data_IF_369829527422
#
_entry.id   IF_369829527422
#
_cell.length_a   1.000
_cell.length_b   1.000
_cell.length_c   1.000
_cell.angle_alpha   90.00
_cell.angle_beta   90.00
_cell.angle_gamma   90.00
#
_symmetry.space_group_name_H-M   'P 1'
#
loop_
_entity.id
_entity.type
_entity.pdbx_description
1 polymer ?
#
# COMPACT_ATOMS: atom_id res chain seq x y z
N UNK A 1 -8.29 5.52 -60.01
CA UNK A 1 -8.34 4.52 -59.42
C UNK A 1 -7.56 4.15 -58.40
N UNK A 2 -6.17 3.83 -59.00
CA UNK A 2 -4.68 3.82 -58.44
C UNK A 2 -4.14 4.34 -57.01
N UNK A 3 -4.99 5.82 -56.99
CA UNK A 3 -4.85 6.43 -55.89
C UNK A 3 -5.58 6.13 -54.77
N UNK A 4 -6.58 6.12 -54.78
CA UNK A 4 -7.67 5.34 -53.99
C UNK A 4 -7.25 4.25 -53.08
N UNK A 5 -6.42 3.23 -53.60
CA UNK A 5 -6.06 2.12 -52.96
C UNK A 5 -4.48 2.60 -51.91
N UNK A 6 -4.05 3.16 -52.47
CA UNK A 6 -2.60 4.07 -52.26
C UNK A 6 -3.26 3.87 -50.64
N UNK A 7 -4.27 5.48 -50.54
CA UNK A 7 -4.74 6.06 -49.20
C UNK A 7 -5.00 5.07 -48.07
N UNK A 8 -5.75 4.03 -48.55
CA UNK A 8 -6.52 3.19 -47.57
C UNK A 8 -5.66 2.17 -47.09
N UNK A 9 -4.51 1.76 -48.22
CA UNK A 9 -3.16 1.16 -47.39
C UNK A 9 -2.55 2.04 -46.48
N UNK A 10 -2.03 2.82 -46.71
CA UNK A 10 -1.30 4.39 -45.91
C UNK A 10 -2.08 4.43 -44.52
N UNK A 11 -3.47 4.45 -45.03
CA UNK A 11 -3.98 5.05 -43.40
C UNK A 11 -4.25 3.71 -42.64
N UNK A 12 -4.39 2.62 -43.05
CA UNK A 12 -4.23 1.22 -42.12
C UNK A 12 -2.81 1.05 -41.53
N UNK A 13 -1.92 1.35 -42.13
CA UNK A 13 -0.10 0.97 -41.64
C UNK A 13 -0.22 2.20 -40.60
N UNK A 14 -0.62 3.33 -40.89
CA UNK A 14 -0.67 4.64 -39.89
C UNK A 14 -1.54 4.31 -38.83
N UNK A 15 -2.61 3.31 -38.72
CA UNK A 15 -3.31 3.62 -37.58
C UNK A 15 -2.93 2.05 -36.89
N UNK A 16 -2.34 1.25 -37.41
CA UNK A 16 -1.20 0.12 -36.68
C UNK A 16 0.05 0.63 -36.14
N UNK A 17 0.65 1.81 -36.88
CA UNK A 17 1.81 2.54 -36.35
C UNK A 17 1.52 3.21 -34.62
N UNK A 18 0.12 4.05 -34.82
CA UNK A 18 -0.49 4.76 -33.95
C UNK A 18 -0.82 3.72 -32.27
N UNK A 19 -1.14 2.56 -33.10
CA UNK A 19 -1.98 1.66 -32.00
C UNK A 19 -0.53 0.71 -31.39
N UNK A 20 0.70 0.59 -31.51
CA UNK A 20 1.77 0.00 -31.56
C UNK A 20 2.70 0.64 -30.43
N UNK A 21 2.75 2.51 -30.95
CA UNK A 21 2.81 3.51 -29.76
C UNK A 21 2.22 3.45 -28.35
N UNK A 22 1.20 3.20 -28.69
CA UNK A 22 0.14 3.04 -27.56
C UNK A 22 0.42 1.71 -25.87
N UNK A 23 0.80 0.50 -26.96
CA UNK A 23 1.56 -0.74 -25.96
C UNK A 23 2.71 -0.40 -25.58
N UNK A 24 3.55 0.30 -26.13
CA UNK A 24 5.19 0.76 -25.40
C UNK A 24 5.10 1.84 -24.25
N UNK A 25 4.27 2.29 -24.11
CA UNK A 25 4.09 3.36 -22.38
C UNK A 25 3.41 2.50 -21.31
N UNK A 26 2.92 1.38 -21.56
CA UNK A 26 2.43 0.39 -20.36
C UNK A 26 3.49 -0.30 -20.06
N UNK A 27 4.71 -0.01 -20.20
CA UNK A 27 5.60 -1.52 -19.93
C UNK A 27 6.79 -0.44 -19.19
N UNK A 28 6.60 0.28 -18.52
CA UNK A 28 7.27 0.67 -17.01
C UNK A 28 6.89 1.23 -15.92
N UNK A 29 5.84 0.12 -15.25
CA UNK A 29 5.29 0.03 -13.98
C UNK A 29 6.71 -0.74 -13.56
N UNK A 30 7.17 -0.18 -12.73
CA UNK A 30 8.48 -0.37 -11.68
C UNK A 30 8.06 -2.05 -11.28
N UNK A 31 8.77 -2.98 -11.73
CA UNK A 31 8.52 -3.99 -11.31
C UNK A 31 8.54 -4.43 -9.97
N UNK A 32 9.03 -3.14 -9.19
CA UNK A 32 9.57 -3.16 -7.86
C UNK A 32 8.04 -2.52 -6.77
N UNK A 33 6.82 -2.32 -6.95
CA UNK A 33 6.43 -1.60 -6.01
C UNK A 33 5.45 -2.94 -6.40
N UNK A 34 4.64 -3.16 -7.11
CA UNK A 34 3.58 -4.04 -7.19
C UNK A 34 3.15 -5.15 -6.31
N UNK A 35 4.12 -6.12 -5.70
CA UNK A 35 3.18 -6.91 -4.99
C UNK A 35 2.97 -6.47 -3.58
N UNK A 36 4.10 -5.83 -2.77
CA UNK A 36 3.56 -5.33 -1.56
C UNK A 36 2.85 -4.09 -1.49
N UNK A 37 2.08 -3.37 -1.97
CA UNK A 37 1.20 -2.70 -2.40
C UNK A 37 0.24 -3.14 -2.84
N UNK A 38 0.13 -4.21 -3.48
CA UNK A 38 -1.01 -4.86 -3.90
C UNK A 38 -1.65 -6.13 -3.04
N UNK A 39 -0.58 -6.66 -2.08
CA UNK A 39 -0.95 -7.02 -0.80
C UNK A 39 -1.56 -6.06 0.60
N UNK A 40 -0.99 -4.95 0.68
CA UNK A 40 -1.41 -4.15 1.65
C UNK A 40 -3.09 -3.85 0.76
N UNK A 41 -3.52 -3.21 -0.46
CA UNK A 41 -4.53 -3.31 -0.66
C UNK A 41 -5.47 -4.57 -0.27
N UNK A 42 -5.37 -5.60 -0.75
CA UNK A 42 -5.75 -6.70 -0.49
C UNK A 42 -6.58 -7.25 0.62
N UNK A 43 -5.32 -6.72 1.84
CA UNK A 43 -5.57 -6.40 3.38
C UNK A 43 -6.59 -5.69 3.06
N UNK A 44 -6.61 -4.37 2.88
CA UNK A 44 -7.33 -2.99 3.44
C UNK A 44 -9.10 -3.79 2.95
N UNK A 45 -8.86 -3.99 1.73
CA UNK A 45 -10.37 -4.39 1.00
C UNK A 45 -11.33 -5.26 1.59
N UNK A 46 -10.76 -6.22 2.60
CA UNK A 46 -11.78 -7.39 3.64
C UNK A 46 -12.40 -6.37 4.22
N UNK A 47 -14.20 -7.19 4.61
CA UNK A 47 -14.36 -6.98 5.67
C UNK A 47 -13.95 -7.13 6.94
N UNK A 48 -13.41 -5.76 7.63
CA UNK A 48 -12.48 -5.49 8.44
C UNK A 48 -13.90 -5.53 9.83
N UNK A 49 -13.66 -6.22 10.89
CA UNK A 49 -14.70 -6.46 12.04
C UNK A 49 -14.09 -5.67 13.32
N UNK A 50 -12.71 -5.59 13.51
CA UNK A 50 -12.04 -5.21 14.64
C UNK A 50 -10.20 -5.17 14.05
N UNK A 51 -9.75 -4.24 14.35
CA UNK A 51 -8.35 -3.89 14.43
C UNK A 51 -7.66 -3.26 15.82
N UNK A 52 -6.59 -4.60 15.77
CA UNK A 52 -5.45 -4.04 17.16
C UNK A 52 -4.32 -3.84 16.67
N UNK A 53 -3.65 -2.32 17.13
CA UNK A 53 -2.46 -2.05 16.63
C UNK A 53 -1.28 -2.11 18.50
N UNK A 54 -0.89 -2.48 17.47
CA UNK A 54 0.37 -3.10 19.11
C UNK A 54 1.69 -2.46 18.73
N UNK A 55 1.76 -1.11 19.45
CA UNK A 55 3.32 -0.67 18.92
C UNK A 55 3.68 0.26 20.88
N UNK A 56 4.87 0.03 21.36
CA UNK A 56 5.46 1.01 22.48
C UNK A 56 5.07 0.58 23.59
N UNK A 57 4.63 -0.94 23.92
CA UNK A 57 4.35 -1.77 25.05
C UNK A 57 2.54 -1.20 24.92
N UNK A 58 1.90 -0.91 24.21
CA UNK A 58 0.18 -0.60 24.28
C UNK A 58 -0.49 -1.67 23.41
N UNK A 59 -1.66 -1.59 23.47
CA UNK A 59 -2.60 -2.42 22.58
C UNK A 59 -3.71 -0.99 22.69
N UNK A 60 -4.21 -0.87 21.19
CA UNK A 60 -5.12 -0.65 20.78
C UNK A 60 -5.89 -0.95 20.47
N UNK A 61 -7.29 -1.26 20.34
CA UNK A 61 -8.73 -1.97 19.84
C UNK A 61 -9.45 -0.77 18.94
N UNK A 62 -9.95 -0.86 17.93
CA UNK A 62 -10.94 -0.52 17.12
C UNK A 62 -12.10 -1.46 16.70
N UNK A 63 -12.96 -1.19 17.00
CA UNK A 63 -14.42 -2.06 16.85
C UNK A 63 -15.07 -1.38 16.52
N UNK A 64 -15.42 -0.30 16.16
CA UNK A 64 -16.16 0.89 15.81
C UNK A 64 -16.47 1.02 14.17
N UNK A 65 -17.27 0.59 13.78
CA UNK A 65 -17.27 0.65 12.07
C UNK A 65 -16.30 1.88 11.53
N UNK A 66 -16.63 3.29 11.76
CA UNK A 66 -16.21 4.56 11.39
C UNK A 66 -15.01 4.68 11.77
N UNK A 67 -14.39 4.26 12.86
CA UNK A 67 -13.02 4.21 13.49
C UNK A 67 -11.97 3.36 12.33
N UNK A 68 -12.50 2.23 12.43
CA UNK A 68 -11.68 1.24 11.25
C UNK A 68 -12.07 1.69 9.92
N UNK A 69 -12.95 2.35 9.21
CA UNK A 69 -13.18 2.97 7.61
C UNK A 69 -11.95 4.23 7.79
N UNK A 70 -12.22 5.18 8.83
CA UNK A 70 -11.34 5.92 8.84
C UNK A 70 -9.58 5.68 8.88
N UNK A 71 -9.13 4.23 9.68
CA UNK A 71 -7.75 4.08 9.85
C UNK A 71 -7.55 3.22 8.46
N UNK A 72 -8.37 2.56 7.66
CA UNK A 72 -8.06 1.66 6.26
C UNK A 72 -7.97 3.03 5.19
N UNK A 73 -8.88 4.03 5.56
CA UNK A 73 -8.83 4.92 4.23
C UNK A 73 -7.35 5.71 4.81
N UNK A 74 -6.96 5.91 6.02
CA UNK A 74 -5.83 6.16 6.31
C UNK A 74 -4.27 5.41 5.52
N UNK A 75 -4.34 4.34 5.95
CA UNK A 75 -3.58 3.08 5.14
C UNK A 75 -3.32 3.45 3.74
N UNK A 76 -4.95 3.19 3.31
CA UNK A 76 -4.95 3.64 2.09
C UNK A 76 -3.98 4.71 0.85
N UNK A 77 -3.31 5.32 2.04
CA UNK A 77 -2.90 6.56 1.63
C UNK A 77 -1.11 6.51 1.68
N UNK A 78 -0.80 5.31 2.08
CA UNK A 78 0.59 4.55 2.47
C UNK A 78 1.64 4.13 0.91
N UNK A 79 2.30 4.90 0.53
CA UNK A 79 3.32 4.16 -0.75
C UNK A 79 4.06 3.32 0.00
N UNK A 80 4.16 2.13 -0.51
CA UNK A 80 4.49 0.70 -0.62
C UNK A 80 5.70 0.38 -1.94
N UNK A 81 6.84 0.29 -1.16
CA UNK A 81 8.28 0.38 -1.83
C UNK A 81 9.07 -0.83 -1.60
N UNK A 82 9.54 -1.93 -2.22
CA UNK A 82 10.35 -2.75 -2.38
C UNK A 82 11.42 -2.32 -0.87
N UNK A 83 11.81 -3.05 0.23
CA UNK A 83 13.02 -2.43 0.84
C UNK A 83 14.50 -2.92 0.14
N UNK A 84 15.38 -2.19 -0.45
CA UNK A 84 17.11 -2.67 -0.24
C UNK A 84 17.52 -3.49 0.90
N UNK A 85 17.25 -3.09 1.81
CA UNK A 85 17.89 -3.71 3.06
C UNK A 85 17.15 -4.96 3.41
N UNK A 86 17.65 -6.11 3.38
CA UNK A 86 16.94 -7.69 3.40
C UNK A 86 17.44 -7.87 4.91
N UNK A 87 18.17 -6.87 5.61
CA UNK A 87 17.78 -6.99 7.00
C UNK A 87 16.46 -6.43 7.79
N UNK A 88 15.48 -7.37 8.10
CA UNK A 88 14.72 -6.30 8.77
C UNK A 88 15.43 -7.16 10.07
N UNK A 89 15.58 -5.57 10.47
CA UNK A 89 15.91 -5.40 11.84
C UNK A 89 14.62 -6.02 12.77
N UNK A 90 14.63 -6.70 13.60
CA UNK A 90 14.17 -7.19 14.63
C UNK A 90 12.97 -5.82 14.86
N UNK A 91 11.74 -5.65 15.24
CA UNK A 91 10.71 -4.77 15.33
C UNK A 91 11.57 -3.51 16.44
N UNK A 92 12.16 -2.39 16.16
CA UNK A 92 12.63 -1.64 17.13
C UNK A 92 11.76 -1.30 17.91
N UNK A 93 11.80 -0.49 18.66
CA UNK A 93 10.28 0.32 19.63
C UNK A 93 9.71 1.10 19.57
N UNK A 94 9.87 1.51 17.59
CA UNK A 94 9.34 2.39 17.06
C UNK A 94 8.01 1.71 15.68
N UNK A 95 8.32 0.02 16.06
CA UNK A 95 7.35 -0.55 14.95
C UNK A 95 5.70 -0.97 15.40
N UNK A 96 4.87 -1.03 14.41
CA UNK A 96 3.51 -1.02 14.82
C UNK A 96 3.16 -2.14 14.39
N UNK A 97 2.51 -3.03 14.85
CA UNK A 97 2.07 -4.17 14.50
C UNK A 97 0.65 -4.26 14.76
N UNK A 98 0.09 -4.06 13.36
CA UNK A 98 -1.36 -4.26 12.75
C UNK A 98 -1.83 -5.30 12.50
N UNK A 99 -3.25 -5.55 13.33
CA UNK A 99 -3.54 -7.13 13.69
C UNK A 99 -5.00 -6.93 12.88
N UNK A 100 -5.47 -7.57 11.67
CA UNK A 100 -6.37 -7.37 11.05
C UNK A 100 -7.70 -8.37 11.50
N UNK A 101 -8.59 -8.53 11.58
CA UNK A 101 -9.68 -9.71 12.11
C UNK A 101 -10.73 -9.37 11.13
N UNK A 102 -11.21 -10.11 10.23
CA UNK A 102 -12.43 -10.18 9.24
C UNK A 102 -13.19 -10.69 9.82
N UNK A 103 -14.72 -10.30 9.33
CA UNK A 103 -15.98 -10.90 9.69
C UNK A 103 -16.31 -12.53 9.51
N UNK A 104 -15.27 -12.81 8.81
CA UNK A 104 -14.79 -14.80 8.20
C UNK A 104 -13.96 -15.36 9.05
N UNK A 105 -14.01 -14.32 10.53
CA UNK A 105 -13.07 -15.27 11.40
C UNK A 105 -11.51 -15.50 11.41
N UNK A 106 -11.02 -15.22 10.03
CA UNK A 106 -9.96 -14.74 9.39
C UNK A 106 -8.71 -14.03 9.75
N UNK A 107 -7.75 -14.07 10.44
CA UNK A 107 -6.69 -12.97 10.41
C UNK A 107 -5.77 -13.05 9.75
N UNK A 108 -4.93 -11.56 9.56
CA UNK A 108 -4.00 -11.08 9.12
C UNK A 108 -2.98 -9.63 9.36
N UNK A 109 -1.68 -9.95 9.45
CA UNK A 109 -1.02 -9.23 10.44
C UNK A 109 -0.09 -8.12 9.02
N UNK A 110 0.41 -6.87 9.75
CA UNK A 110 1.19 -6.03 9.21
C UNK A 110 2.01 -5.57 10.01
N UNK A 111 3.48 -5.63 9.98
CA UNK A 111 4.15 -4.87 10.64
C UNK A 111 4.64 -3.63 10.26
N UNK A 112 4.89 -2.53 10.40
CA UNK A 112 4.87 -0.99 9.97
C UNK A 112 6.32 -0.31 10.80
N UNK A 113 7.29 0.04 10.18
CA UNK A 113 7.07 0.30 8.78
C UNK A 113 7.38 -0.83 7.95
N UNK A 114 8.59 -1.87 8.01
CA UNK A 114 8.39 -3.14 7.08
C UNK A 114 7.87 -4.19 7.20
N UNK A 115 7.48 -5.03 6.42
CA UNK A 115 6.84 -6.20 6.23
C UNK A 115 7.76 -6.91 5.03
N UNK A 116 6.90 -8.44 4.94
CA UNK A 116 7.32 -9.10 4.15
C UNK A 116 6.28 -9.93 3.68
N UNK A 117 6.06 -10.09 2.49
CA UNK A 117 5.22 -11.11 1.44
C UNK A 117 6.44 -11.82 0.54
N UNK A 118 5.68 -13.03 0.46
CA UNK A 118 6.52 -14.24 -0.28
C UNK A 118 8.22 -14.10 -0.20
N UNK A 119 8.64 -13.81 1.28
CA UNK A 119 10.33 -13.42 1.07
C UNK A 119 10.62 -12.07 0.49
N UNK A 120 9.79 -11.53 0.35
CA UNK A 120 10.48 -10.21 -0.05
C UNK A 120 10.06 -8.98 0.67
N UNK A 121 10.94 -7.82 1.28
CA UNK A 121 11.10 -7.12 2.29
C UNK A 121 10.12 -6.05 1.83
N UNK A 122 8.80 -4.91 2.12
CA UNK A 122 8.67 -4.06 1.21
C UNK A 122 8.36 -2.88 3.02
N UNK A 123 8.80 -1.64 2.49
CA UNK A 123 8.59 -0.66 3.63
C UNK A 123 7.15 0.33 3.08
N UNK A 124 6.23 0.82 3.91
CA UNK A 124 5.11 1.66 3.91
C UNK A 124 5.63 2.76 4.38
N UNK A 125 5.32 3.83 3.49
CA UNK A 125 6.07 5.33 3.73
C UNK A 125 4.97 6.12 3.52
N UNK A 126 4.94 7.20 4.38
CA UNK A 126 4.16 8.25 4.44
C UNK A 126 5.00 9.47 4.06
N UNK A 127 3.95 10.31 2.98
CA UNK A 127 4.81 11.42 3.05
C UNK A 127 6.65 11.21 2.54
N UNK A 128 6.91 10.11 2.20
CA UNK A 128 8.36 9.43 1.64
C UNK A 128 9.07 9.29 3.01
N UNK A 129 8.34 8.97 4.17
CA UNK A 129 9.04 8.75 5.08
C UNK A 129 8.64 7.11 5.92
N UNK A 130 9.38 6.45 6.66
CA UNK A 130 8.58 4.91 7.04
C UNK A 130 7.21 5.78 8.07
N UNK A 131 6.73 4.49 7.85
CA UNK A 131 5.00 4.84 8.78
C UNK A 131 5.37 4.39 10.47
N UNK A 132 5.09 5.78 10.97
CA UNK A 132 5.90 5.44 12.38
C UNK A 132 4.17 5.74 13.16
N UNK A 133 4.53 6.25 14.62
CA UNK A 133 2.98 6.30 15.82
C UNK A 133 2.85 7.94 14.76
N UNK A 134 3.33 8.92 14.39
CA UNK A 134 2.57 10.19 14.23
C UNK A 134 1.92 10.02 13.03
N UNK A 135 1.91 9.03 12.12
CA UNK A 135 1.75 8.66 10.90
C UNK A 135 0.15 8.37 11.11
N UNK A 136 -0.14 7.59 11.78
CA UNK A 136 -1.30 6.70 12.69
C UNK A 136 -2.22 7.55 13.39
N UNK A 137 -1.26 8.53 14.31
CA UNK A 137 -2.38 9.79 15.92
C UNK A 137 -3.54 10.24 14.80
N UNK A 138 -3.49 10.35 13.42
CA UNK A 138 -4.99 11.10 13.70
C UNK A 138 -6.46 9.86 13.18
N UNK A 139 -5.74 8.75 13.27
CA UNK A 139 -6.91 7.69 13.87
C UNK A 139 -6.58 6.45 14.77
N UNK A 140 -5.38 6.70 15.59
CA UNK A 140 -5.29 5.72 16.74
C UNK A 140 -4.50 6.63 17.84
N UNK A 141 -5.06 7.10 18.78
CA UNK A 141 -4.29 7.39 19.56
C UNK A 141 -3.54 7.18 20.07
N UNK A 142 -2.28 7.24 20.89
CA UNK A 142 -1.13 6.45 21.10
C UNK A 142 -1.26 7.14 23.04
N UNK A 143 -1.32 6.40 24.01
CA UNK A 143 -1.36 7.01 25.00
C UNK A 143 0.06 7.90 25.45
N UNK A 144 1.16 7.71 24.71
CA UNK A 144 2.37 7.85 25.05
C UNK A 144 2.82 8.82 24.00
N UNK A 145 2.23 8.79 23.13
CA UNK A 145 2.29 10.26 22.25
C UNK A 145 1.85 11.19 22.28
N UNK A 146 2.82 11.80 22.68
CA UNK A 146 2.23 13.63 23.05
C UNK A 146 3.12 14.35 21.81
N UNK A 147 2.06 15.08 21.05
CA UNK A 147 2.45 15.91 20.17
C UNK A 147 3.33 17.42 21.15
N UNK A 148 4.85 17.32 20.84
CA UNK A 148 5.12 18.78 21.54
C UNK A 148 4.47 19.83 20.89
N UNK A 149 3.79 20.46 21.88
CA UNK A 149 2.99 21.42 21.19
C UNK A 149 4.13 22.32 21.23
N UNK A 150 4.34 23.52 20.19
CA UNK A 150 4.89 24.30 20.04
C UNK A 150 4.98 25.88 20.93
#
# INVERSE_FOLDING_TARGET
MKARKCIRVLLTVLLFVLLSMECAKAGHLDEKTSNGGEYLANVLSGEISEMKFIGGGETITLTDGQEIASAVARMEQFDVVRSEDTDIKAPGAASICVIFQYTNDTEKRITFPCFAVDGVTYEALCDGEGVYYQHLEPVVHWPFYQEDEP
#
